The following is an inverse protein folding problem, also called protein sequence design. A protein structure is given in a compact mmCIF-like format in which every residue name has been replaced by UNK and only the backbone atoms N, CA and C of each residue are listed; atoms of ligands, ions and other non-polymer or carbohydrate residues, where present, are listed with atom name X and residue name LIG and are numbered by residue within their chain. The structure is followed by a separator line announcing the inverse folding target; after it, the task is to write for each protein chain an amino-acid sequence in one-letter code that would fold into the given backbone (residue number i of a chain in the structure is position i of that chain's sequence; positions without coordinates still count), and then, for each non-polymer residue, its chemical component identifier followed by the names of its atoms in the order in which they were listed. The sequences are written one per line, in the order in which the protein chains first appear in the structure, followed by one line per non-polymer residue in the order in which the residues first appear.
data_IF_224230531359
#
_entry.id   IF_224230531359
#
_cell.length_a   1.000
_cell.length_b   1.000
_cell.length_c   1.000
_cell.angle_alpha   90.00
_cell.angle_beta   90.00
_cell.angle_gamma   90.00
#
_symmetry.space_group_name_H-M   'P 1'
#
loop_
_entity.id
_entity.type
_entity.pdbx_description
1 polymer ?
#
# COMPACT_ATOMS: atom_id res chain seq x y z
N UNK A 1 1.48 -3.86 -16.57
CA UNK A 1 1.47 -2.68 -15.60
C UNK A 1 0.76 -1.48 -16.02
N UNK A 2 -0.28 -1.03 -15.69
CA UNK A 2 -1.18 0.07 -15.27
C UNK A 2 -0.62 1.42 -15.21
N UNK A 3 -0.85 2.47 -15.90
CA UNK A 3 0.16 3.75 -14.98
C UNK A 3 -0.71 4.10 -13.52
N UNK A 4 -1.41 3.70 -13.02
CA UNK A 4 -2.07 3.08 -11.47
C UNK A 4 -0.88 2.85 -11.01
N UNK A 5 -0.51 1.48 -11.41
CA UNK A 5 0.44 0.21 -10.43
C UNK A 5 1.55 1.17 -10.81
N UNK A 6 2.17 1.60 -11.65
CA UNK A 6 3.11 2.65 -11.63
C UNK A 6 3.74 3.51 -10.74
N UNK A 7 2.36 4.80 -10.58
CA UNK A 7 2.36 5.22 -9.47
C UNK A 7 2.39 4.90 -7.72
N UNK A 8 1.75 4.13 -7.94
CA UNK A 8 1.89 3.57 -6.24
C UNK A 8 2.99 3.00 -6.08
N UNK A 9 3.29 1.92 -6.99
CA UNK A 9 5.10 1.31 -6.98
C UNK A 9 6.20 3.01 -6.82
N UNK A 10 5.78 3.83 -7.70
CA UNK A 10 7.14 5.45 -7.12
C UNK A 10 6.55 5.69 -6.27
N UNK A 11 5.35 5.82 -5.16
CA UNK A 11 5.14 6.49 -3.92
C UNK A 11 5.45 5.64 -3.08
N UNK A 12 5.27 4.22 -3.25
CA UNK A 12 5.77 3.42 -2.09
C UNK A 12 7.44 3.26 -2.10
N UNK A 13 8.03 3.52 -3.24
CA UNK A 13 9.49 3.87 -3.40
C UNK A 13 10.25 4.93 -2.64
N UNK A 14 9.24 6.18 -2.53
CA UNK A 14 9.95 7.07 -1.99
C UNK A 14 9.48 6.91 -0.72
N UNK A 15 8.38 6.32 -0.21
CA UNK A 15 8.23 6.57 1.52
C UNK A 15 9.17 5.78 2.00
N UNK A 16 9.24 4.58 1.08
CA UNK A 16 10.64 3.63 1.99
C UNK A 16 11.79 4.30 1.91
N UNK A 17 12.50 4.53 0.91
CA UNK A 17 13.57 5.93 1.15
C UNK A 17 13.62 6.83 2.16
N UNK A 18 12.50 7.49 2.50
CA UNK A 18 12.28 8.63 3.18
C UNK A 18 12.22 8.33 4.86
N UNK A 19 11.35 6.89 4.99
CA UNK A 19 11.40 6.29 6.15
C UNK A 19 12.77 5.85 6.51
N UNK A 20 13.57 5.51 5.83
CA UNK A 20 15.17 4.93 6.60
C UNK A 20 15.87 5.80 5.96
N UNK A 21 16.00 7.13 5.99
CA UNK A 21 16.48 8.05 5.97
C UNK A 21 16.49 8.60 6.86
N UNK A 22 17.81 9.80 7.31
CA UNK A 22 17.85 10.39 8.56
C UNK A 22 16.99 11.48 9.12
N UNK A 23 16.05 11.93 8.65
CA UNK A 23 14.73 12.60 8.84
C UNK A 23 13.47 11.26 9.22
N UNK A 24 13.41 10.53 8.49
CA UNK A 24 12.47 9.39 9.04
C UNK A 24 12.99 8.78 9.82
N UNK A 25 14.03 8.44 9.84
CA UNK A 25 14.62 7.26 10.99
C UNK A 25 14.02 8.04 12.13
N UNK A 26 13.73 8.73 12.97
CA UNK A 26 13.02 9.10 14.25
C UNK A 26 11.63 8.48 13.96
N UNK A 27 10.41 8.89 12.88
CA UNK A 27 9.66 7.62 13.25
C UNK A 27 9.81 6.54 12.81
N UNK A 28 11.06 5.63 12.57
CA UNK A 28 10.91 4.26 12.81
C UNK A 28 11.14 4.19 14.05
N UNK A 29 11.84 4.99 15.21
CA UNK A 29 12.33 4.82 16.64
C UNK A 29 11.22 4.33 17.29
N UNK A 30 9.91 5.26 16.72
CA UNK A 30 8.70 5.10 17.88
C UNK A 30 7.84 3.70 17.62
N UNK A 31 8.14 2.83 16.47
CA UNK A 31 7.83 1.72 16.26
C UNK A 31 9.06 0.66 16.72
N UNK A 32 8.33 -0.42 17.41
CA UNK A 32 8.39 -1.81 17.76
C UNK A 32 8.88 -2.55 16.50
N UNK A 33 9.98 -3.44 16.83
CA UNK A 33 10.41 -4.66 15.86
C UNK A 33 8.63 -5.23 15.20
N UNK A 34 8.66 -5.45 13.85
CA UNK A 34 7.00 -6.12 14.13
C UNK A 34 5.80 -5.25 13.67
N UNK A 35 5.71 -3.95 14.42
CA UNK A 35 4.99 -3.24 14.72
C UNK A 35 5.00 -2.58 13.22
N UNK A 36 3.47 -2.25 13.09
CA UNK A 36 2.93 -1.70 11.57
C UNK A 36 1.90 -0.69 11.70
N UNK A 37 2.28 0.83 11.20
CA UNK A 37 0.74 1.54 10.86
C UNK A 37 0.33 2.05 9.24
N UNK A 38 -0.61 2.14 9.17
CA UNK A 38 -1.20 2.24 7.92
C UNK A 38 -1.29 3.70 7.35
N UNK A 39 -1.21 4.17 6.25
CA UNK A 39 -1.36 6.12 5.66
C UNK A 39 -1.68 5.22 5.02
N UNK A 40 -3.49 6.50 4.26
CA UNK A 40 -4.25 6.38 3.66
C UNK A 40 -3.84 7.65 2.55
N UNK A 41 -3.67 7.43 1.44
CA UNK A 41 -3.12 8.33 0.52
C UNK A 41 -4.33 8.47 -0.86
N UNK A 42 -5.44 9.28 -0.30
CA UNK A 42 -6.28 9.49 -1.82
C UNK A 42 -7.34 7.78 -1.70
N UNK A 43 -6.95 7.37 -2.89
CA UNK A 43 -7.62 6.24 -3.13
C UNK A 43 -6.62 4.67 -2.54
N UNK A 44 -5.49 4.93 -2.43
CA UNK A 44 -4.65 3.65 -1.90
C UNK A 44 -4.47 4.22 -0.32
N UNK A 45 -3.81 2.82 -0.03
CA UNK A 45 -3.56 2.27 1.27
C UNK A 45 -2.27 1.85 1.95
N UNK A 46 -1.35 2.39 1.97
CA UNK A 46 0.19 1.74 2.35
C UNK A 46 0.27 1.04 3.85
N UNK A 47 0.67 -0.28 4.01
CA UNK A 47 1.02 -0.54 5.25
C UNK A 47 3.04 -0.12 5.48
N UNK A 48 3.30 0.37 6.25
CA UNK A 48 4.77 0.52 6.77
C UNK A 48 4.69 -0.31 7.87
N UNK A 49 5.95 -1.14 7.76
CA UNK A 49 6.35 -2.09 9.12
C UNK A 49 7.78 -1.92 8.98
N UNK A 50 8.10 -2.20 10.19
CA UNK A 50 9.11 -2.04 11.02
C UNK A 50 10.16 -3.63 10.98
N UNK A 51 11.25 -3.52 9.70
CA UNK A 51 11.67 -4.93 9.96
C UNK A 51 12.96 -5.08 9.62
N UNK A 52 13.65 -5.76 10.59
CA UNK A 52 15.05 -5.92 11.12
C UNK A 52 16.00 -4.36 11.05
N UNK A 53 14.92 -3.45 11.74
CA UNK A 53 15.05 -2.19 11.98
C UNK A 53 14.96 -1.01 11.02
N UNK A 54 14.63 -1.65 9.78
CA UNK A 54 14.10 -0.54 8.34
C UNK A 54 12.45 -0.52 8.43
N UNK A 55 12.06 0.05 7.61
CA UNK A 55 11.12 0.46 7.25
C UNK A 55 10.46 -0.37 5.86
N UNK A 56 9.25 -1.50 5.87
CA UNK A 56 9.08 -1.94 4.35
C UNK A 56 7.72 -1.26 4.56
N UNK A 57 7.64 -1.33 3.23
CA UNK A 57 6.53 -0.24 2.42
C UNK A 57 5.75 -1.24 1.46
N UNK A 58 4.34 -1.76 2.14
CA UNK A 58 3.64 -2.47 1.41
C UNK A 58 2.30 -1.59 0.54
N UNK A 59 1.97 -1.81 -0.39
CA UNK A 59 0.66 -1.72 -0.89
C UNK A 59 -0.56 -2.66 -0.72
N UNK A 60 -1.55 -2.02 0.05
CA UNK A 60 -3.03 -3.09 0.61
C UNK A 60 -3.40 -2.47 -0.51
N UNK A 61 -3.77 -3.71 -1.31
CA UNK A 61 -4.89 -3.30 -2.26
C UNK A 61 -6.31 -2.92 -1.63
N UNK A 62 -7.15 -1.99 -2.02
CA UNK A 62 -8.44 -1.94 -1.34
C UNK A 62 -9.20 -3.00 -2.53
N UNK A 63 -9.93 -3.77 -1.40
CA UNK A 63 -10.84 -5.12 -2.12
C UNK A 63 -12.23 -4.90 -2.78
N UNK A 64 -12.45 -3.24 -2.47
CA UNK A 64 -13.64 -2.56 -3.11
C UNK A 64 -13.91 -2.62 -4.39
N UNK A 65 -12.86 -3.00 -5.77
CA UNK A 65 -12.89 -3.03 -6.55
C UNK A 65 -13.58 -4.27 -7.48
N UNK A 66 -13.82 -5.44 -6.89
CA UNK A 66 -14.10 -6.98 -7.95
C UNK A 66 -15.84 -7.02 -7.42
N UNK A 67 -16.49 -6.18 -7.51
CA UNK A 67 -18.00 -6.38 -7.02
C UNK A 67 -18.53 -5.46 -8.57
N UNK A 68 -18.06 -5.61 -9.73
CA UNK A 68 -18.97 -4.72 -10.77
C UNK A 68 -19.31 -5.78 -11.69
N UNK A 69 -18.69 -7.03 -12.15
CA UNK A 69 -18.83 -7.71 -13.71
C UNK A 69 -19.29 -9.33 -13.14
N UNK A 70 -20.48 -9.45 -12.39
CA UNK A 70 -20.99 -10.66 -12.62
C UNK A 70 -23.16 -10.39 -13.02
N UNK A 71 -23.10 -9.32 -13.63
CA UNK A 71 -24.52 -9.07 -14.26
C UNK A 71 -24.72 -9.51 -15.40
N UNK A 72 -24.29 -9.85 -16.34
CA UNK A 72 -23.39 -10.25 -17.59
C UNK A 72 -23.57 -11.69 -18.24
N UNK A 73 -24.11 -12.70 -16.74
CA UNK A 73 -24.40 -14.04 -17.11
C UNK A 73 -26.01 -14.40 -17.34
N UNK A 74 -27.04 -13.72 -16.58
CA UNK A 74 -28.14 -13.98 -16.77
C UNK A 74 -28.69 -13.77 -17.94
N UNK A 75 -28.40 -12.96 -19.13
CA UNK A 75 -29.39 -13.25 -20.27
C UNK A 75 -29.35 -13.98 -21.00
N UNK A 76 -28.63 -15.57 -21.06
CA UNK A 76 -28.94 -16.29 -21.87
C UNK A 76 -29.82 -17.43 -21.58
N UNK A 77 -30.62 -17.73 -20.38
CA UNK A 77 -31.67 -18.31 -20.28
C UNK A 77 -32.97 -18.35 -20.58
N UNK A 78 -33.22 -18.06 -21.95
CA UNK A 78 -34.70 -17.94 -22.77
C UNK A 78 -34.64 -19.04 -23.92
#
# INVERSE_FOLDING_TARGET
MSSREQEIAKIAKMYTRYLNGPLGHGVMDHLKEGESFTVRSQDEMLEIIKQKGKAIVKILEDSRTDATNDTSRLSNLH
#
